data_IF_788916402889
#
_entry.id   IF_788916402889
#
_cell.length_a   1.000
_cell.length_b   1.000
_cell.length_c   1.000
_cell.angle_alpha   90.00
_cell.angle_beta   90.00
_cell.angle_gamma   90.00
#
_symmetry.space_group_name_H-M   'P 1'
#
loop_
_entity.id
_entity.type
_entity.pdbx_description
1 polymer ?
#
# COMPACT_ATOMS: atom_id res chain seq x y z
N UNK A 1 1.01 -15.64 -16.14
CA UNK A 1 0.64 -17.00 -14.93
C UNK A 1 1.94 -17.35 -14.59
N UNK A 2 2.89 -18.21 -14.89
CA UNK A 2 3.32 -19.44 -14.63
C UNK A 2 4.65 -18.85 -13.14
N UNK A 3 4.44 -17.47 -12.69
CA UNK A 3 5.72 -17.13 -12.01
C UNK A 3 4.67 -16.21 -10.51
N UNK A 4 3.39 -15.69 -10.98
CA UNK A 4 2.92 -15.08 -10.66
C UNK A 4 2.68 -14.91 -8.62
N UNK A 5 2.53 -16.16 -8.42
CA UNK A 5 2.89 -16.50 -6.69
C UNK A 5 4.29 -16.18 -6.29
N UNK A 6 5.16 -16.63 -6.72
CA UNK A 6 6.33 -16.86 -6.80
C UNK A 6 6.86 -14.99 -7.01
N UNK A 7 6.59 -14.29 -7.73
CA UNK A 7 6.91 -12.70 -7.83
C UNK A 7 6.07 -12.28 -6.41
N UNK A 8 5.00 -12.23 -6.24
CA UNK A 8 4.05 -11.72 -5.05
C UNK A 8 4.96 -12.49 -3.86
N UNK A 9 4.82 -13.66 -3.32
CA UNK A 9 5.72 -13.84 -2.46
C UNK A 9 7.28 -13.14 -2.22
N UNK A 10 7.91 -13.06 -3.69
CA UNK A 10 9.46 -12.53 -3.37
C UNK A 10 8.75 -10.55 -3.13
N UNK A 11 8.07 -10.46 -3.29
CA UNK A 11 8.02 -8.41 -3.45
C UNK A 11 7.19 -8.64 -1.49
N UNK A 12 6.30 -9.85 -1.33
CA UNK A 12 5.92 -9.62 0.37
C UNK A 12 6.90 -9.70 1.38
N UNK A 13 7.90 -10.27 0.63
CA UNK A 13 9.34 -10.90 1.45
C UNK A 13 10.17 -9.61 1.37
N UNK A 14 10.17 -9.06 0.33
CA UNK A 14 11.33 -7.88 0.51
C UNK A 14 10.97 -6.77 1.04
N UNK A 15 9.16 -6.37 1.34
CA UNK A 15 8.81 -5.53 2.21
C UNK A 15 8.73 -6.25 3.79
N UNK A 16 8.64 -7.10 4.24
CA UNK A 16 9.20 -7.81 5.35
C UNK A 16 10.26 -7.68 6.04
N UNK A 17 11.00 -7.94 5.10
CA UNK A 17 12.50 -7.78 5.21
C UNK A 17 13.00 -5.97 5.01
N UNK A 18 12.48 -5.28 4.71
CA UNK A 18 12.92 -3.91 4.81
C UNK A 18 12.25 -3.37 6.48
N UNK A 19 10.92 -3.94 6.41
CA UNK A 19 10.28 -3.75 7.97
C UNK A 19 11.13 -3.82 9.11
N UNK A 20 11.02 -5.20 9.09
CA UNK A 20 12.40 -5.89 9.88
C UNK A 20 14.01 -5.01 10.14
N UNK A 21 14.50 -4.67 9.37
CA UNK A 21 15.50 -4.09 9.17
C UNK A 21 15.44 -2.88 9.71
N UNK A 22 14.43 -1.44 9.19
CA UNK A 22 14.44 -0.50 9.72
C UNK A 22 14.26 -0.11 11.26
N UNK A 23 13.13 -1.02 11.63
CA UNK A 23 12.69 -1.28 13.14
C UNK A 23 14.09 -1.67 13.89
N UNK A 24 15.17 -2.93 13.36
CA UNK A 24 16.23 -3.15 14.36
C UNK A 24 16.99 -2.05 14.22
N UNK A 25 17.17 -0.84 13.64
CA UNK A 25 17.99 0.45 13.04
C UNK A 25 16.97 1.82 14.22
N UNK A 26 16.30 1.20 14.20
CA UNK A 26 15.18 2.77 15.00
C UNK A 26 13.73 2.12 15.83
N UNK A 27 14.21 1.55 16.75
CA UNK A 27 13.41 0.79 17.56
C UNK A 27 12.09 1.55 18.36
N UNK A 28 12.41 2.81 18.49
CA UNK A 28 11.70 4.22 19.52
C UNK A 28 11.29 5.00 17.90
N UNK A 29 10.98 5.08 17.38
CA UNK A 29 10.98 5.94 15.77
C UNK A 29 9.63 5.36 15.22
N UNK A 30 8.70 6.33 14.98
CA UNK A 30 7.81 6.01 13.71
C UNK A 30 8.16 5.70 12.43
N UNK A 31 7.98 4.86 11.67
CA UNK A 31 8.50 4.56 10.83
C UNK A 31 7.32 4.82 9.72
N UNK A 32 7.65 5.78 8.52
CA UNK A 32 6.71 6.35 7.39
C UNK A 32 7.37 5.68 5.94
N UNK A 33 6.59 4.44 5.40
CA UNK A 33 6.72 3.78 4.20
C UNK A 33 6.20 3.89 3.10
N UNK A 34 6.82 4.40 1.80
CA UNK A 34 6.01 3.84 0.47
C UNK A 34 5.90 2.57 0.08
N UNK A 35 4.17 2.23 0.58
CA UNK A 35 3.47 0.64 0.59
C UNK A 35 4.15 -0.14 1.35
N UNK A 36 3.70 -0.90 2.18
CA UNK A 36 3.73 -1.81 3.24
C UNK A 36 3.35 -3.07 3.00
N UNK A 37 2.93 -3.92 3.80
CA UNK A 37 3.10 -5.31 3.40
C UNK A 37 1.06 -5.56 2.96
N UNK A 38 0.21 -4.65 3.49
CA UNK A 38 -0.77 -5.08 3.70
C UNK A 38 -1.67 -4.04 2.17
N UNK A 39 -0.25 -3.12 1.54
CA UNK A 39 -1.23 -2.49 0.51
C UNK A 39 -0.72 -3.59 -0.53
N UNK A 40 0.49 -4.49 -0.17
CA UNK A 40 1.10 -5.60 -1.36
C UNK A 40 -0.27 -6.86 -1.00
N UNK A 41 -1.07 -7.06 0.26
CA UNK A 41 -1.81 -7.63 -0.19
C UNK A 41 -3.65 -7.25 -0.61
N UNK A 42 -3.73 -5.92 -0.02
CA UNK A 42 -5.59 -5.73 -0.63
C UNK A 42 -5.13 -5.37 -1.91
N UNK A 43 -3.96 -4.72 -2.36
CA UNK A 43 -3.64 -3.89 -4.15
C UNK A 43 -3.24 -5.39 -4.78
N UNK A 44 -1.91 -5.18 -4.78
CA UNK A 44 -0.67 -5.90 -5.76
C UNK A 44 -1.14 -7.73 -5.46
N UNK A 45 -1.76 -8.41 -4.29
CA UNK A 45 -1.94 -9.52 -4.29
C UNK A 45 -3.44 -9.72 -5.24
N UNK A 46 -4.31 -8.87 -4.66
CA UNK A 46 -6.01 -9.08 -4.93
C UNK A 46 -6.03 -8.44 -6.49
N UNK A 47 -5.19 -7.58 -7.28
CA UNK A 47 -5.72 -7.35 -8.93
C UNK A 47 -5.53 -8.94 -9.88
N UNK A 48 -4.58 -9.58 -9.11
CA UNK A 48 -3.97 -10.49 -9.90
C UNK A 48 -4.53 -11.86 -9.81
N UNK A 49 -5.11 -11.82 -8.70
CA UNK A 49 -6.30 -12.65 -8.16
C UNK A 49 -7.64 -12.45 -8.89
N UNK A 50 -8.03 -11.04 -8.78
CA UNK A 50 -9.73 -11.14 -9.75
C UNK A 50 -9.55 -11.03 -10.97
N UNK A 51 -8.30 -10.93 -11.67
CA UNK A 51 -7.93 -11.28 -12.86
C UNK A 51 -8.01 -12.74 -13.66
N UNK A 52 -7.58 -13.80 -12.26
CA UNK A 52 -7.70 -15.48 -12.50
C UNK A 52 -6.23 -15.41 -13.06
N UNK A 53 -5.11 -14.69 -12.27
CA UNK A 53 -3.75 -14.66 -12.99
C UNK A 53 -3.26 -15.26 -11.54
N UNK A 54 -3.85 -14.90 -11.10
CA UNK A 54 -3.26 -15.34 -9.87
C UNK A 54 -4.65 -16.62 -9.15
N UNK A 55 -4.22 -18.32 -8.82
CA UNK A 55 -5.44 -18.87 -8.67
C UNK A 55 -5.97 -19.01 -7.18
N UNK A 56 -7.28 -19.30 -6.59
CA UNK A 56 -7.56 -20.10 -5.10
C UNK A 56 -6.77 -20.25 -4.47
N UNK A 57 -6.08 -21.35 -4.81
CA UNK A 57 -4.74 -22.25 -4.24
C UNK A 57 -3.26 -20.80 -3.95
N UNK A 58 -2.77 -20.35 -4.77
CA UNK A 58 -2.06 -19.40 -4.94
C UNK A 58 -2.45 -18.53 -4.19
N UNK A 59 -3.66 -17.83 -3.69
CA UNK A 59 -4.03 -17.12 -3.05
C UNK A 59 -3.91 -16.99 -1.65
N UNK A 60 -4.35 -18.25 -1.05
CA UNK A 60 -4.64 -18.90 -0.12
C UNK A 60 -2.78 -18.81 0.74
N UNK A 61 -2.34 -19.63 -0.68
CA UNK A 61 -1.01 -19.36 0.63
C UNK A 61 -0.37 -18.71 0.77
N UNK A 62 -0.77 -17.36 0.00
CA UNK A 62 0.15 -16.14 -0.26
C UNK A 62 -0.78 -15.30 1.05
N UNK A 63 -2.10 -15.66 1.69
CA UNK A 63 -2.64 -15.02 2.76
C UNK A 63 -2.02 -15.56 3.74
N UNK A 64 -2.09 -17.08 4.13
CA UNK A 64 -1.27 -17.59 5.10
C UNK A 64 0.14 -17.14 5.75
N UNK A 65 0.62 -16.78 4.24
CA UNK A 65 2.21 -16.29 5.08
C UNK A 65 2.39 -14.82 4.95
N UNK A 66 1.23 -13.81 4.50
CA UNK A 66 0.95 -12.47 5.06
C UNK A 66 0.42 -12.71 6.67
N UNK A 67 -0.30 -13.49 6.70
CA UNK A 67 -0.92 -13.80 8.20
C UNK A 67 0.03 -13.82 9.38
N UNK A 68 0.67 -15.10 8.74
CA UNK A 68 1.52 -15.57 9.86
C UNK A 68 2.95 -14.15 9.69
N UNK A 69 3.02 -13.90 8.99
CA UNK A 69 4.52 -12.68 9.46
C UNK A 69 3.64 -11.37 9.97
N UNK A 70 2.96 -11.05 9.91
CA UNK A 70 1.91 -9.76 10.38
C UNK A 70 1.87 -9.66 11.74
N UNK A 71 1.35 -11.54 12.23
CA UNK A 71 1.54 -11.70 13.83
C UNK A 71 2.57 -11.62 14.19
N UNK A 72 3.68 -12.65 13.78
CA UNK A 72 4.89 -12.73 14.08
C UNK A 72 5.64 -12.03 14.58
N UNK A 73 5.63 -10.68 13.13
CA UNK A 73 6.26 -8.91 13.60
C UNK A 73 5.43 -7.91 14.30
N UNK A 74 3.90 -8.75 14.83
CA UNK A 74 3.52 -7.79 15.81
C UNK A 74 3.12 -6.38 14.74
N UNK A 75 3.13 -6.49 13.57
CA UNK A 75 3.10 -5.26 12.62
C UNK A 75 1.75 -4.70 13.03
N UNK A 76 1.66 -3.17 13.67
CA UNK A 76 0.91 -2.50 13.81
C UNK A 76 0.61 -1.32 12.74
N UNK A 77 -0.12 -1.01 12.08
CA UNK A 77 -0.34 -0.15 11.31
C UNK A 77 -1.23 0.96 11.49
N UNK A 78 -0.28 2.27 12.45
CA UNK A 78 -1.48 3.01 13.08
C UNK A 78 -2.11 4.15 12.00
N UNK A 79 -1.41 4.39 10.54
CA UNK A 79 -1.89 5.39 9.66
C UNK A 79 -2.01 4.91 8.16
N UNK A 80 -2.62 5.51 7.53
CA UNK A 80 -2.25 5.24 5.95
C UNK A 80 -2.75 6.49 5.47
N UNK A 81 -1.71 7.29 4.59
CA UNK A 81 -1.60 8.04 3.98
C UNK A 81 -2.54 7.38 2.33
N UNK A 82 -3.10 8.19 1.87
CA UNK A 82 -3.52 7.76 0.96
C UNK A 82 -3.35 9.02 0.01
N UNK A 83 -2.62 8.88 -1.49
CA UNK A 83 -2.39 9.89 -2.51
C UNK A 83 -3.25 9.78 -3.57
N UNK A 84 -4.09 10.00 -3.51
CA UNK A 84 -5.31 10.07 -4.67
C UNK A 84 -4.76 10.89 -5.75
N UNK A 85 -4.18 10.04 -6.70
CA UNK A 85 -4.02 10.56 -8.18
C UNK A 85 -4.93 9.91 -9.53
N UNK A 86 -4.84 10.07 -10.20
CA UNK A 86 -6.35 9.65 -11.40
C UNK A 86 -5.51 9.06 -12.01
N UNK A 87 -5.98 8.05 -12.56
CA UNK A 87 -5.05 7.30 -13.77
C UNK A 87 -4.44 7.81 -15.01
N UNK A 88 -5.23 8.90 -15.03
CA UNK A 88 -4.96 9.37 -16.20
C UNK A 88 -3.19 10.46 -16.04
N UNK A 89 -3.42 11.27 -15.25
CA UNK A 89 -2.14 11.48 -14.56
C UNK A 89 -1.42 10.91 -14.14
N UNK A 90 -1.42 9.57 -13.91
CA UNK A 90 -0.25 8.14 -13.78
C UNK A 90 0.21 8.20 -14.74
N UNK A 91 -0.34 7.89 -15.96
CA UNK A 91 -0.25 7.25 -17.29
C UNK A 91 0.78 8.44 -17.90
N UNK A 92 0.32 9.81 -17.69
CA UNK A 92 1.05 10.96 -18.14
C UNK A 92 2.68 10.99 -17.42
N UNK A 93 2.76 10.99 -16.07
CA UNK A 93 3.71 10.56 -15.11
C UNK A 93 4.81 9.38 -16.15
N UNK A 94 4.12 8.35 -16.10
CA UNK A 94 4.58 7.06 -16.69
C UNK A 94 5.63 7.88 -18.14
N UNK A 95 4.97 8.39 -18.95
CA UNK A 95 5.44 8.51 -20.13
C UNK A 95 6.33 9.76 -19.88
N UNK A 96 5.97 10.74 -18.81
CA UNK A 96 7.46 12.12 -19.11
C UNK A 96 8.33 10.90 -17.73
N UNK A 97 8.38 10.40 -17.16
CA UNK A 97 9.64 9.80 -15.98
C UNK A 97 10.26 9.09 -17.28
N UNK A 98 9.72 8.25 -18.20
CA UNK A 98 10.18 7.17 -19.25
C UNK A 98 11.44 5.69 -18.87
N UNK A 99 10.88 5.37 -17.52
CA UNK A 99 11.23 4.12 -17.00
C UNK A 99 11.47 3.18 -18.02
N UNK A 100 12.39 2.55 -18.45
CA UNK A 100 12.53 1.15 -19.01
C UNK A 100 11.21 -0.02 -18.39
N UNK A 101 10.85 -0.66 -18.83
CA UNK A 101 10.20 -1.72 -18.22
C UNK A 101 8.45 -1.13 -18.12
N UNK A 102 8.46 0.02 -18.36
CA UNK A 102 6.90 0.90 -17.71
C UNK A 102 6.14 0.98 -19.06
N UNK A 103 6.76 0.84 -20.48
CA UNK A 103 5.76 1.08 -21.62
C UNK A 103 4.71 0.17 -21.97
N UNK A 104 4.79 -1.00 -21.04
CA UNK A 104 3.40 -2.39 -21.59
C UNK A 104 2.28 -1.71 -20.69
N UNK A 105 2.35 -0.57 -19.32
CA UNK A 105 1.18 -0.21 -18.51
C UNK A 105 0.11 0.25 -19.39
N UNK A 106 -0.77 -0.26 -19.34
CA UNK A 106 -2.46 0.03 -20.19
C UNK A 106 -3.05 1.09 -19.11
N UNK A 107 -4.04 1.48 -19.99
CA UNK A 107 -4.78 2.75 -19.28
C UNK A 107 -5.75 1.53 -18.47
N UNK A 108 -6.35 0.40 -18.67
CA UNK A 108 -6.98 -0.49 -17.98
C UNK A 108 -6.35 -0.80 -16.94
N UNK A 109 -4.95 -1.26 -16.86
CA UNK A 109 -4.34 -1.45 -15.31
C UNK A 109 -4.50 -0.39 -14.50
N UNK A 110 -4.04 0.96 -14.77
CA UNK A 110 -4.52 1.94 -14.02
C UNK A 110 -5.36 2.63 -13.86
N UNK A 111 -6.65 2.02 -14.25
CA UNK A 111 -7.98 2.32 -14.01
C UNK A 111 -7.83 1.30 -12.85
N UNK A 112 -8.36 -0.05 -12.99
CA UNK A 112 -8.40 -1.27 -12.12
C UNK A 112 -7.47 -0.98 -10.98
N UNK A 113 -6.11 -0.53 -10.68
CA UNK A 113 -5.64 -0.21 -9.57
C UNK A 113 -6.00 0.98 -9.28
N UNK A 114 -6.37 2.27 -9.75
CA UNK A 114 -7.13 3.30 -9.05
C UNK A 114 -8.68 2.43 -8.15
N UNK A 115 -9.24 1.78 -8.79
CA UNK A 115 -10.72 1.23 -8.38
C UNK A 115 -10.33 0.22 -7.10
N UNK A 116 -9.42 -0.13 -7.39
CA UNK A 116 -8.96 -1.10 -5.88
C UNK A 116 -8.38 -0.55 -4.41
N UNK A 117 -7.75 0.63 -5.08
CA UNK A 117 -7.10 1.67 -3.84
C UNK A 117 -8.38 2.41 -3.12
N UNK A 118 -8.94 2.85 -4.19
CA UNK A 118 -10.57 3.55 -3.92
C UNK A 118 -11.38 2.39 -3.01
N UNK A 119 -11.77 1.39 -3.50
CA UNK A 119 -12.52 0.46 -2.85
C UNK A 119 -12.15 0.04 -1.63
N UNK A 120 -10.59 0.07 -1.59
CA UNK A 120 -10.05 -0.60 -0.16
C UNK A 120 -10.13 0.72 0.94
N UNK A 121 -9.36 2.19 0.64
CA UNK A 121 -9.50 2.85 1.43
C UNK A 121 -10.48 4.11 1.82
N UNK A 122 -11.01 3.97 0.79
CA UNK A 122 -12.50 4.83 1.40
C UNK A 122 -13.82 3.66 1.44
N UNK A 123 -13.65 2.40 1.99
CA UNK A 123 -14.35 2.02 2.83
C UNK A 123 -14.62 2.73 4.10
N UNK A 124 -15.52 2.87 4.37
CA UNK A 124 -16.21 3.15 6.30
C UNK A 124 -16.01 2.20 7.68
N UNK A 125 -15.59 0.87 6.80
CA UNK A 125 -15.24 0.03 7.79
C UNK A 125 -13.73 0.16 8.21
N UNK A 126 -13.12 0.35 7.71
CA UNK A 126 -11.74 0.56 7.21
C UNK A 126 -11.33 1.34 8.28
N UNK A 127 -12.01 2.92 8.31
CA UNK A 127 -11.74 4.46 8.68
C UNK A 127 -11.88 3.77 10.49
N UNK A 128 -13.24 2.79 10.96
CA UNK A 128 -13.69 2.79 12.06
C UNK A 128 -11.99 2.39 12.99
N UNK A 129 -11.17 1.40 11.97
CA UNK A 129 -10.13 0.54 12.97
C UNK A 129 -8.64 1.07 12.62
N UNK A 130 -8.87 2.15 11.31
CA UNK A 130 -7.28 2.33 11.10
C UNK A 130 -7.52 4.40 10.68
N UNK A 131 -6.63 4.97 10.99
CA UNK A 131 -6.61 6.49 10.31
C UNK A 131 -6.23 6.15 9.11
N UNK A 132 -7.22 7.06 8.18
CA UNK A 132 -7.05 6.91 6.51
C UNK A 132 -6.86 8.77 6.52
N UNK A 133 -5.86 8.87 5.61
CA UNK A 133 -5.87 10.44 5.57
C UNK A 133 -6.09 10.64 3.97
N UNK A 134 -6.87 10.74 2.89
CA UNK A 134 -6.71 11.10 1.84
C UNK A 134 -6.12 12.71 1.10
N UNK A 135 -5.32 12.51 0.35
CA UNK A 135 -4.63 13.72 0.06
C UNK A 135 -4.86 13.73 -1.24
N UNK A 136 -5.58 14.96 -1.67
CA UNK A 136 -5.97 15.25 -3.22
C UNK A 136 -4.70 15.77 -3.71
N UNK A 137 -4.36 15.39 -4.78
CA UNK A 137 -3.01 15.82 -5.31
C UNK A 137 -3.62 16.95 -6.63
N UNK A 138 -3.45 18.16 -6.07
CA UNK A 138 -3.69 19.30 -7.13
C UNK A 138 -2.92 19.50 -8.37
N UNK A 139 -2.92 19.99 -9.01
CA UNK A 139 -2.22 19.76 -10.84
C UNK A 139 -0.36 20.50 -10.29
N UNK A 140 -0.79 21.61 -9.21
CA UNK A 140 0.38 22.40 -8.98
C UNK A 140 1.49 21.13 -8.28
N UNK A 141 1.08 19.82 -7.72
CA UNK A 141 1.56 19.02 -7.35
C UNK A 141 2.19 19.52 -5.45
N UNK A 142 1.20 20.22 -5.33
CA UNK A 142 1.63 20.78 -3.67
C UNK A 142 0.25 20.09 -2.88
N UNK A 143 0.51 18.99 -2.05
CA UNK A 143 -0.41 18.35 -0.74
C UNK A 143 -0.36 19.40 -0.06
N UNK A 144 -1.58 19.75 0.74
CA UNK A 144 -1.67 20.69 1.92
C UNK A 144 -1.05 19.98 3.24
N UNK A 145 0.17 20.44 3.29
CA UNK A 145 1.16 19.88 4.47
C UNK A 145 0.88 20.18 5.87
N UNK A 146 0.04 21.38 6.11
CA UNK A 146 -0.26 21.74 7.25
C UNK A 146 -1.24 20.30 7.71
N UNK A 147 -2.25 20.10 7.49
CA UNK A 147 -3.46 18.94 7.11
C UNK A 147 -2.57 17.45 7.14
N UNK A 148 -1.45 17.26 6.78
CA UNK A 148 -0.64 15.89 6.91
C UNK A 148 -0.13 15.83 8.20
N UNK A 149 0.44 17.05 8.23
CA UNK A 149 1.00 17.25 9.63
C UNK A 149 0.31 17.32 10.81
N UNK A 150 -1.07 17.64 10.90
CA UNK A 150 -2.06 17.63 11.76
C UNK A 150 -2.80 16.07 11.98
N UNK A 151 -2.46 15.13 10.62
CA UNK A 151 -2.91 13.82 10.57
C UNK A 151 -2.43 13.05 11.27
N UNK A 152 -0.84 13.08 10.94
CA UNK A 152 0.46 12.46 11.69
C UNK A 152 0.30 12.61 12.65
N UNK A 153 0.04 14.00 13.86
CA UNK A 153 0.51 14.10 14.93
C UNK A 153 -0.62 13.59 15.91
N UNK A 154 -2.23 13.83 15.05
CA UNK A 154 -3.20 12.91 15.73
C UNK A 154 -3.39 11.37 15.83
N UNK A 155 -2.11 10.80 14.57
CA UNK A 155 -2.47 9.43 14.95
C UNK A 155 -1.04 8.91 15.79
N UNK A 156 0.03 9.92 16.06
CA UNK A 156 0.51 9.44 16.81
C UNK A 156 0.45 10.02 18.69
N UNK A 157 -0.72 10.99 18.80
CA UNK A 157 -1.25 11.09 20.28
C UNK A 157 -2.01 9.97 20.30
N UNK A 158 -2.70 9.45 19.44
CA UNK A 158 -3.61 8.15 19.55
C UNK A 158 -2.57 6.90 20.20
N UNK A 159 -2.26 6.50 19.46
CA UNK A 159 -0.72 5.77 19.47
C UNK A 159 -0.03 5.88 20.70
N UNK A 160 -0.15 6.71 21.33
CA UNK A 160 0.77 6.82 23.11
C UNK A 160 -0.15 6.53 23.74
N UNK A 161 -1.77 6.82 23.65
CA UNK A 161 -2.50 6.33 24.69
C UNK A 161 -2.87 5.13 24.88
N UNK A 162 -2.68 4.46 23.73
CA UNK A 162 -2.60 3.21 23.68
C UNK A 162 -1.13 2.08 24.39
N UNK A 163 -0.24 2.79 24.62
CA UNK A 163 1.00 2.37 25.09
C UNK A 163 0.95 2.58 27.00
#
# INVERSE_FOLDING_TARGET
KRYALAFQLYALKTRFAEIIKIRGENPDKIIVCERCPISDFKVFATMPHNAHILGDHEMMVYTEWYDMMTTLLRLNICGIIYMRVPASTCAERIIKRDRKGEGNITMDYLHDLEQVHERWLTNPKLSKTRHVYCVEFKEDGHANLTKLCDFMRTVLENEKKLL
#
